data_IF_639294391064
#
_entry.id   IF_639294391064
#
_cell.length_a   1.000
_cell.length_b   1.000
_cell.length_c   1.000
_cell.angle_alpha   90.00
_cell.angle_beta   90.00
_cell.angle_gamma   90.00
#
_symmetry.space_group_name_H-M   'P 1'
#
loop_
_entity.id
_entity.type
_entity.pdbx_description
1 polymer ?
#
# COMPACT_ATOMS: atom_id res chain seq x y z
N UNK A 1 -16.09 21.08 5.91
CA UNK A 1 -16.77 21.12 4.79
C UNK A 1 -15.50 19.71 4.45
N UNK A 2 -16.05 18.76 3.81
CA UNK A 2 -16.74 18.04 3.74
C UNK A 2 -16.11 16.57 4.20
N UNK A 3 -16.86 15.48 5.07
CA UNK A 3 -16.23 14.25 4.90
C UNK A 3 -17.76 14.01 6.03
N UNK A 4 -19.16 13.97 5.51
CA UNK A 4 -19.80 13.42 5.28
C UNK A 4 -20.41 13.01 3.94
N UNK A 5 -21.15 11.49 3.59
CA UNK A 5 -21.72 11.07 2.34
C UNK A 5 -21.22 9.75 2.14
N UNK A 6 -20.87 8.81 2.90
CA UNK A 6 -20.86 7.71 2.53
C UNK A 6 -21.65 6.46 4.11
N UNK A 7 -22.51 7.26 4.39
CA UNK A 7 -23.31 6.55 5.74
C UNK A 7 -25.46 6.63 5.00
N UNK A 8 -25.58 6.02 4.16
CA UNK A 8 -26.78 6.12 3.55
C UNK A 8 -27.32 5.34 2.61
N UNK A 9 -26.80 4.35 2.18
CA UNK A 9 -26.86 2.79 0.93
C UNK A 9 -27.17 1.85 1.92
N UNK A 10 -27.46 1.36 3.42
CA UNK A 10 -27.61 0.26 3.81
C UNK A 10 -28.67 0.09 4.66
N UNK A 11 -29.53 0.80 4.77
CA UNK A 11 -30.88 0.80 5.89
C UNK A 11 -32.14 -0.23 5.19
N UNK A 12 -32.11 -0.82 4.14
CA UNK A 12 -33.26 -1.55 3.59
C UNK A 12 -32.59 -3.10 3.38
N UNK A 13 -31.48 -3.75 4.54
CA UNK A 13 -31.95 -4.95 4.31
C UNK A 13 -32.58 -5.78 5.07
N UNK A 14 -33.66 -6.49 4.90
CA UNK A 14 -34.86 -6.57 5.52
C UNK A 14 -33.75 -8.15 6.20
N UNK A 15 -33.34 -7.80 7.41
CA UNK A 15 -33.16 -9.23 8.25
C UNK A 15 -34.35 -10.05 9.20
N UNK A 16 -34.53 -11.20 8.19
CA UNK A 16 -35.30 -12.06 8.68
C UNK A 16 -34.51 -13.46 7.95
N UNK A 17 -34.49 -14.34 9.15
CA UNK A 17 -34.08 -15.71 9.48
C UNK A 17 -32.11 -16.03 8.65
N UNK A 18 -31.59 -15.48 9.85
CA UNK A 18 -29.73 -16.16 9.52
C UNK A 18 -29.65 -15.90 10.91
N UNK A 19 -29.34 -17.54 11.37
CA UNK A 19 -28.96 -17.82 12.38
C UNK A 19 -27.95 -17.57 13.26
N UNK A 20 -27.75 -18.05 14.90
CA UNK A 20 -26.68 -17.40 15.43
C UNK A 20 -24.91 -17.68 14.75
N UNK A 21 -25.27 -18.74 13.71
CA UNK A 21 -24.01 -18.92 13.11
C UNK A 21 -23.48 -17.93 12.13
N UNK A 22 -24.21 -17.04 11.69
CA UNK A 22 -23.83 -16.40 10.59
C UNK A 22 -22.86 -14.55 11.42
N UNK A 23 -23.29 -14.54 12.75
CA UNK A 23 -22.48 -13.37 13.24
C UNK A 23 -20.83 -13.52 13.22
N UNK A 24 -20.20 -14.82 12.65
CA UNK A 24 -19.05 -14.66 12.87
C UNK A 24 -18.25 -14.10 11.11
N UNK A 25 -19.24 -13.98 10.62
CA UNK A 25 -18.96 -13.30 8.89
C UNK A 25 -18.57 -12.07 9.03
N UNK A 26 -19.83 -11.04 9.87
CA UNK A 26 -19.49 -9.64 10.14
C UNK A 26 -19.09 -9.04 10.87
N UNK A 27 -17.60 -9.26 10.98
CA UNK A 27 -16.59 -8.25 11.37
C UNK A 27 -15.17 -8.52 10.30
N UNK A 28 -15.47 -7.78 9.22
CA UNK A 28 -15.08 -7.76 8.02
C UNK A 28 -13.74 -6.91 8.85
N UNK A 29 -12.86 -7.40 9.48
CA UNK A 29 -11.23 -6.76 10.02
C UNK A 29 -10.58 -6.42 8.17
N UNK A 30 -11.42 -5.37 7.86
CA UNK A 30 -10.67 -4.82 6.62
C UNK A 30 -9.12 -4.74 7.39
N UNK A 31 -8.17 -5.43 6.77
CA UNK A 31 -6.48 -5.20 6.77
C UNK A 31 -6.20 -3.56 6.65
N UNK A 32 -5.82 -3.25 7.20
CA UNK A 32 -5.28 -1.54 7.46
C UNK A 32 -3.97 -1.56 6.38
N UNK A 33 -3.98 -2.31 5.70
CA UNK A 33 -2.20 -2.44 4.83
C UNK A 33 -3.36 -2.38 3.54
N UNK A 34 -4.65 -2.92 3.27
CA UNK A 34 -4.94 -2.76 1.93
C UNK A 34 -5.57 -1.47 1.77
N UNK A 35 -4.88 -0.71 0.48
CA UNK A 35 -5.41 0.45 -0.07
C UNK A 35 -5.64 0.35 -1.67
N UNK A 36 -6.33 1.65 -1.46
CA UNK A 36 -7.22 1.28 -3.08
C UNK A 36 -5.93 1.80 -3.67
N UNK A 37 -5.66 1.16 -5.93
CA UNK A 37 -4.81 1.38 -6.01
C UNK A 37 -5.09 2.28 -7.35
N UNK A 38 -4.42 3.67 -7.47
CA UNK A 38 -4.31 4.72 -8.54
C UNK A 38 -3.22 4.18 -9.54
N UNK A 39 -3.17 3.89 -11.10
CA UNK A 39 -3.21 3.66 -12.18
C UNK A 39 -2.07 5.21 -12.36
N UNK A 40 -0.38 5.16 -12.39
CA UNK A 40 0.29 6.41 -12.65
C UNK A 40 -0.04 6.98 -14.33
N UNK A 41 -0.12 8.14 -14.34
CA UNK A 41 -0.62 8.82 -15.96
C UNK A 41 0.25 7.92 -16.56
N UNK A 42 1.62 7.64 -16.81
CA UNK A 42 2.53 7.47 -17.51
C UNK A 42 2.06 5.34 -17.83
N UNK A 43 1.47 5.02 -17.26
CA UNK A 43 0.75 3.61 -17.26
C UNK A 43 -0.82 3.58 -17.44
N UNK A 44 -1.61 4.53 -18.07
CA UNK A 44 -2.89 4.57 -18.20
C UNK A 44 -3.30 3.74 -19.53
N UNK A 45 -2.60 3.30 -20.12
CA UNK A 45 -2.55 2.10 -21.13
C UNK A 45 -3.10 0.73 -20.37
N UNK A 46 -2.63 0.56 -19.08
CA UNK A 46 -2.84 -0.71 -17.98
C UNK A 46 -4.53 -0.43 -17.44
N UNK A 47 -4.69 0.74 -17.09
CA UNK A 47 -6.04 0.79 -16.23
C UNK A 47 -6.96 -0.48 -16.43
N UNK A 48 -7.82 -1.04 -17.68
CA UNK A 48 -7.86 -2.32 -17.50
C UNK A 48 -7.97 -3.84 -17.05
N UNK A 49 -6.14 -3.47 -16.86
CA UNK A 49 -5.83 -4.55 -16.13
C UNK A 49 -5.37 -4.40 -14.78
N UNK A 50 -5.53 -3.18 -13.99
CA UNK A 50 -4.89 -2.85 -13.04
C UNK A 50 -5.67 -3.15 -12.39
N UNK A 51 -5.11 -3.74 -10.49
CA UNK A 51 -5.61 -4.33 -9.52
C UNK A 51 -6.59 -3.24 -9.00
N UNK A 52 -7.39 -3.52 -8.39
CA UNK A 52 -8.30 -2.26 -7.93
C UNK A 52 -7.61 -1.90 -6.69
N UNK A 53 -7.02 -2.84 -5.57
CA UNK A 53 -6.14 -2.31 -4.30
C UNK A 53 -4.51 -3.21 -4.26
N UNK A 54 -3.94 -2.46 -3.34
CA UNK A 54 -2.51 -2.68 -3.67
C UNK A 54 -2.70 -3.26 -1.80
N UNK A 55 -1.46 -3.69 -1.03
CA UNK A 55 -1.04 -4.28 -0.28
C UNK A 55 0.27 -3.23 0.64
N UNK A 56 0.09 -2.47 1.49
CA UNK A 56 0.92 -1.59 2.06
C UNK A 56 1.97 -2.47 2.91
N UNK A 57 3.24 -3.13 2.37
CA UNK A 57 3.97 -4.14 2.96
C UNK A 57 5.48 -3.46 2.72
N UNK A 58 6.10 -2.55 2.15
CA UNK A 58 7.31 -1.72 2.57
C UNK A 58 6.88 -0.83 3.91
N UNK A 59 7.97 -0.29 4.67
CA UNK A 59 7.84 1.02 5.38
C UNK A 59 8.44 1.93 4.43
N UNK A 60 7.86 2.47 3.78
CA UNK A 60 7.93 4.16 2.87
C UNK A 60 8.01 5.33 3.86
N UNK A 61 8.91 6.47 3.32
CA UNK A 61 10.00 6.73 2.49
C UNK A 61 11.18 5.63 3.20
N UNK A 62 12.16 5.54 2.43
CA UNK A 62 13.40 4.60 2.40
C UNK A 62 14.62 5.61 2.50
N UNK A 63 15.90 5.68 3.60
CA UNK A 63 16.23 7.01 3.76
C UNK A 63 17.67 7.19 1.98
N UNK A 64 17.79 8.04 1.45
CA UNK A 64 18.58 8.66 0.93
C UNK A 64 19.86 8.81 1.55
N UNK A 65 21.02 7.83 1.62
CA UNK A 65 22.39 8.50 2.64
C UNK A 65 23.55 8.82 1.37
N UNK A 66 24.02 9.78 1.88
CA UNK A 66 25.51 9.88 1.46
C UNK A 66 26.66 9.06 1.63
N UNK A 67 26.97 8.60 0.41
CA UNK A 67 28.43 7.41 0.41
C UNK A 67 29.61 8.01 0.62
N UNK A 68 30.15 8.38 1.53
CA UNK A 68 31.65 8.84 1.54
C UNK A 68 32.02 7.55 1.51
N UNK A 69 33.19 7.61 0.27
CA UNK A 69 34.29 6.98 -0.13
C UNK A 69 35.69 7.41 0.58
N UNK A 70 36.45 6.16 1.02
CA UNK A 70 37.81 6.51 1.41
C UNK A 70 38.52 7.67 0.65
N UNK A 71 38.30 7.40 -0.75
CA UNK A 71 39.29 8.12 -1.60
C UNK A 71 38.24 9.04 -2.31
N UNK A 72 38.18 10.29 -2.07
CA UNK A 72 37.56 11.24 -2.47
C UNK A 72 37.78 11.50 -4.20
N UNK A 73 36.78 11.31 -4.71
CA UNK A 73 36.25 11.20 -6.06
C UNK A 73 35.80 12.71 -6.46
N UNK A 74 37.31 13.83 -6.55
CA UNK A 74 37.06 15.65 -7.09
C UNK A 74 35.72 15.65 -7.38
N UNK A 75 34.99 16.14 -7.22
CA UNK A 75 34.29 16.89 -7.70
C UNK A 75 32.09 16.38 -7.90
N UNK A 76 32.41 14.66 -7.13
CA UNK A 76 31.15 14.41 -7.45
C UNK A 76 30.80 14.16 -5.86
N UNK A 77 29.24 14.17 -5.31
CA UNK A 77 28.73 13.55 -4.65
C UNK A 77 27.70 12.17 -5.52
N UNK A 78 28.02 11.19 -4.11
CA UNK A 78 27.51 9.59 -3.79
C UNK A 78 26.56 9.47 -3.26
N UNK A 79 24.87 8.96 -3.70
CA UNK A 79 23.89 8.76 -2.20
C UNK A 79 23.47 7.54 -3.04
N UNK A 80 23.19 6.55 -1.91
CA UNK A 80 22.95 5.68 -1.88
C UNK A 80 21.25 5.47 -1.52
N UNK A 81 20.39 5.06 -2.01
CA UNK A 81 18.98 4.89 -2.09
C UNK A 81 18.87 3.42 -1.22
N UNK A 82 18.59 3.23 0.27
CA UNK A 82 18.71 2.39 1.17
C UNK A 82 17.32 1.40 1.26
N UNK A 83 17.02 0.85 -0.06
CA UNK A 83 15.57 0.36 -0.16
C UNK A 83 15.56 -1.34 0.59
N UNK A 84 16.78 -1.93 1.18
CA UNK A 84 16.93 -2.82 1.79
C UNK A 84 16.75 -2.66 3.28
N UNK A 85 16.22 -1.17 4.38
CA UNK A 85 15.74 -0.50 5.15
C UNK A 85 14.07 -0.64 5.06
N UNK A 86 13.38 -1.58 4.61
CA UNK A 86 11.71 -1.60 3.93
C UNK A 86 11.53 -2.46 5.60
N UNK A 87 12.24 -2.88 5.97
CA UNK A 87 11.72 -3.61 7.41
C UNK A 87 11.39 -5.04 7.20
N UNK A 88 11.48 -5.80 6.25
CA UNK A 88 11.18 -7.24 6.23
C UNK A 88 12.25 -7.73 5.45
N UNK A 89 12.17 -9.19 5.97
CA UNK A 89 13.34 -10.80 5.72
C UNK A 89 13.73 -10.74 4.25
N UNK A 90 12.79 -10.00 3.40
CA UNK A 90 12.98 -9.80 1.97
C UNK A 90 13.46 -8.31 1.80
N UNK A 91 14.86 -8.27 0.74
CA UNK A 91 14.99 -7.75 0.47
C UNK A 91 14.25 -6.37 -0.33
N UNK A 92 14.51 -4.93 0.04
CA UNK A 92 13.27 -4.04 -0.21
C UNK A 92 12.48 -4.18 -1.64
N UNK A 93 13.66 -4.36 -2.79
CA UNK A 93 13.04 -4.24 -4.37
C UNK A 93 12.01 -5.42 -4.49
N UNK A 94 12.21 -6.64 -3.87
CA UNK A 94 11.14 -7.56 -3.77
C UNK A 94 9.61 -7.12 -2.85
N UNK A 95 9.58 -6.70 -2.18
CA UNK A 95 8.37 -5.96 -1.86
C UNK A 95 7.44 -5.06 -2.34
N UNK A 96 8.28 -3.89 -2.77
CA UNK A 96 7.88 -3.27 -3.67
C UNK A 96 7.14 -3.83 -4.56
N UNK A 97 7.84 -4.56 -5.38
CA UNK A 97 6.81 -5.11 -6.74
C UNK A 97 5.53 -6.25 -6.42
N UNK A 98 5.21 -7.08 -4.78
CA UNK A 98 4.51 -7.65 -4.63
C UNK A 98 3.84 -6.96 -4.16
N UNK A 99 3.65 -5.64 -3.35
CA UNK A 99 3.16 -4.42 -3.52
C UNK A 99 2.48 -4.16 -4.40
#
# INVERSE_FOLDING_TARGET
SKRSDFCGFLSSFEWRGLGRRDLVCAKMIIDPRVLEYEVPGFASRLKSKAPPTKLALAMVPTPIQRFSMPEEIDGFEIFVKRDDMTGSTLSGNKIRKLE
#
